data_IF_398590937800
#
_entry.id   IF_398590937800
#
_cell.length_a   1.000
_cell.length_b   1.000
_cell.length_c   1.000
_cell.angle_alpha   90.00
_cell.angle_beta   90.00
_cell.angle_gamma   90.00
#
_symmetry.space_group_name_H-M   'P 1'
#
loop_
_entity.id
_entity.type
_entity.pdbx_description
1 polymer ?
#
# COMPACT_ATOMS: atom_id res chain seq x y z
N UNK A 1 -6.77 69.24 -35.02
CA UNK A 1 -5.70 69.40 -34.16
C UNK A 1 -6.29 69.21 -32.76
N UNK A 2 -7.44 69.57 -32.73
CA UNK A 2 -8.13 69.01 -31.22
C UNK A 2 -8.12 67.49 -30.73
N UNK A 3 -7.81 66.83 -32.08
CA UNK A 3 -8.17 65.62 -31.47
C UNK A 3 -7.22 64.61 -31.18
N UNK A 4 -6.00 65.33 -31.08
CA UNK A 4 -4.56 64.60 -31.26
C UNK A 4 -3.98 64.34 -29.59
N UNK A 5 -4.65 65.70 -29.09
CA UNK A 5 -4.31 66.23 -27.60
C UNK A 5 -5.17 65.58 -26.68
N UNK A 6 -6.30 64.72 -26.83
CA UNK A 6 -6.88 64.10 -26.21
C UNK A 6 -6.88 62.66 -26.25
N UNK A 7 -6.36 62.27 -27.22
CA UNK A 7 -5.22 60.56 -26.76
C UNK A 7 -4.28 60.67 -26.26
N UNK A 8 -3.47 62.04 -26.41
CA UNK A 8 -2.10 61.91 -25.27
C UNK A 8 -2.15 62.47 -23.74
N UNK A 9 -3.88 63.27 -23.59
CA UNK A 9 -4.41 63.09 -22.69
C UNK A 9 -5.17 61.55 -21.93
N UNK A 10 -5.67 61.12 -22.66
CA UNK A 10 -6.43 59.49 -22.55
C UNK A 10 -4.79 58.45 -22.57
N UNK A 11 -3.18 58.77 -22.96
CA UNK A 11 -2.45 58.02 -22.77
C UNK A 11 -1.50 58.05 -21.38
N UNK A 12 -1.30 59.45 -21.74
CA UNK A 12 -0.84 60.03 -19.91
C UNK A 12 -1.90 59.06 -18.61
N UNK A 13 -3.31 59.66 -18.99
CA UNK A 13 -4.22 59.25 -17.80
C UNK A 13 -4.15 57.23 -17.86
N UNK A 14 -3.94 57.06 -18.53
CA UNK A 14 -3.74 55.02 -18.28
C UNK A 14 -2.29 54.80 -17.92
N UNK A 15 -1.41 55.82 -18.33
CA UNK A 15 0.14 55.67 -17.65
C UNK A 15 0.12 56.21 -16.48
N UNK A 16 -0.58 56.61 -15.78
CA UNK A 16 -0.50 57.29 -14.69
C UNK A 16 -1.41 56.22 -13.56
N UNK A 17 -2.64 55.63 -13.98
CA UNK A 17 -3.04 54.50 -13.66
C UNK A 17 -2.53 53.66 -12.92
N UNK A 18 -1.41 53.32 -14.09
CA UNK A 18 -0.59 51.87 -14.09
C UNK A 18 0.86 51.77 -13.00
N UNK A 19 0.59 53.24 -12.96
CA UNK A 19 2.63 53.70 -12.14
C UNK A 19 2.14 53.16 -10.73
N UNK A 20 0.93 53.29 -10.05
CA UNK A 20 0.74 53.11 -8.81
C UNK A 20 0.02 51.58 -8.05
N UNK A 21 0.41 50.60 -9.38
CA UNK A 21 0.30 49.27 -9.47
C UNK A 21 1.08 48.74 -8.27
N UNK A 22 1.71 48.82 -7.17
CA UNK A 22 2.85 47.54 -6.67
C UNK A 22 2.56 46.43 -6.67
N UNK A 23 3.83 45.78 -7.04
CA UNK A 23 3.80 44.32 -7.45
C UNK A 23 3.18 43.47 -6.09
N UNK A 24 2.00 42.84 -6.17
CA UNK A 24 1.19 42.65 -5.16
C UNK A 24 1.40 41.32 -4.33
N UNK A 25 2.26 41.70 -3.41
CA UNK A 25 2.94 41.10 -2.28
C UNK A 25 2.11 40.25 -1.62
N UNK A 26 2.64 38.75 -1.89
CA UNK A 26 1.56 37.76 -1.71
C UNK A 26 1.06 37.88 0.03
N UNK A 27 -0.17 37.93 0.33
CA UNK A 27 -0.70 37.87 1.49
C UNK A 27 -0.02 36.90 2.32
N UNK A 28 0.47 37.20 3.93
CA UNK A 28 0.90 36.74 5.13
C UNK A 28 0.24 35.31 5.03
N UNK A 29 0.92 34.34 5.42
CA UNK A 29 0.28 32.94 5.48
C UNK A 29 -0.19 32.51 3.86
N UNK A 30 0.31 32.94 2.87
CA UNK A 30 -0.40 32.28 1.37
C UNK A 30 0.92 31.00 1.17
N UNK A 31 1.97 31.04 1.43
CA UNK A 31 2.69 29.91 1.42
C UNK A 31 2.24 28.75 2.18
N UNK A 32 1.45 29.10 3.63
CA UNK A 32 0.86 27.89 4.97
C UNK A 32 -0.02 27.70 3.84
N UNK A 33 -1.22 28.38 3.51
CA UNK A 33 -2.40 27.63 2.99
C UNK A 33 -2.23 27.30 1.67
N UNK A 34 -1.28 27.92 0.62
CA UNK A 34 -0.56 26.66 -0.44
C UNK A 34 -0.40 25.39 -0.11
N UNK A 35 0.42 25.63 1.00
CA UNK A 35 1.04 24.05 1.66
C UNK A 35 0.13 23.14 2.37
N UNK A 36 -1.01 23.75 2.86
CA UNK A 36 -1.90 22.73 3.46
C UNK A 36 -2.67 22.66 2.37
N UNK A 37 -3.01 22.58 1.18
CA UNK A 37 -4.01 22.79 -0.14
C UNK A 37 -2.83 21.40 -0.75
N UNK A 38 -1.83 20.99 -1.17
CA UNK A 38 -0.65 20.41 -1.58
C UNK A 38 -0.62 19.36 -0.70
N UNK A 39 -0.71 19.45 0.51
CA UNK A 39 -0.90 17.96 1.46
C UNK A 39 -1.83 17.76 1.49
N UNK A 40 -3.14 18.26 1.55
CA UNK A 40 -4.24 17.89 1.44
C UNK A 40 -4.57 16.78 0.11
N UNK A 41 -4.11 17.63 -0.94
CA UNK A 41 -4.18 16.31 -1.82
C UNK A 41 -3.30 14.81 -2.19
N UNK A 42 -2.47 15.24 -1.15
CA UNK A 42 -0.96 14.65 -1.23
C UNK A 42 -1.75 13.15 -0.04
N UNK A 43 -2.66 13.39 0.80
CA UNK A 43 -3.11 12.29 2.00
C UNK A 43 -4.33 11.70 1.38
N UNK A 44 -4.86 11.90 -0.17
CA UNK A 44 -5.82 11.25 -1.06
C UNK A 44 -5.78 9.62 -1.78
N UNK A 45 -4.16 9.44 -1.31
CA UNK A 45 -4.51 7.95 -1.97
C UNK A 45 -3.54 6.91 -0.04
N UNK A 46 -4.28 7.22 1.07
CA UNK A 46 -4.39 6.44 1.95
C UNK A 46 -5.51 5.63 1.99
N UNK A 47 -6.49 5.75 0.76
CA UNK A 47 -7.80 5.02 0.65
C UNK A 47 -6.74 3.12 -0.12
N UNK A 48 -6.22 2.58 0.23
CA UNK A 48 -6.03 1.51 0.14
C UNK A 48 -6.94 0.72 1.43
N UNK A 49 -8.63 0.68 0.65
CA UNK A 49 -9.42 0.19 1.68
C UNK A 49 -9.34 -1.22 0.88
N UNK A 50 -8.32 -1.86 1.68
CA UNK A 50 -8.03 -3.94 2.03
C UNK A 50 -9.04 -3.79 2.71
N UNK A 51 -10.62 -4.34 2.06
CA UNK A 51 -11.30 -4.53 2.70
C UNK A 51 -11.29 -5.22 3.33
N UNK A 52 -11.85 -5.57 5.11
CA UNK A 52 -11.23 -6.19 5.85
C UNK A 52 -11.99 -7.94 5.87
N UNK A 53 -12.42 -8.20 4.95
CA UNK A 53 -13.76 -9.11 4.17
C UNK A 53 -12.31 -10.00 3.59
N UNK A 54 -11.48 -9.29 2.72
CA UNK A 54 -10.07 -10.24 2.48
C UNK A 54 -9.07 -10.88 3.48
N UNK A 55 -9.15 -10.00 4.52
CA UNK A 55 -8.62 -10.75 5.10
C UNK A 55 -8.90 -11.39 6.11
N UNK A 56 -10.06 -11.59 6.60
CA UNK A 56 -10.76 -12.48 7.33
C UNK A 56 -11.14 -13.59 6.33
N UNK A 57 -11.79 -13.57 5.10
CA UNK A 57 -11.44 -14.78 4.02
C UNK A 57 -10.20 -15.81 4.34
N UNK A 58 -9.27 -14.72 3.76
CA UNK A 58 -7.77 -15.31 3.82
C UNK A 58 -7.33 -16.19 5.03
N UNK A 59 -7.71 -15.33 6.05
CA UNK A 59 -7.59 -16.33 7.26
C UNK A 59 -8.49 -17.23 7.62
N UNK A 60 -9.83 -17.09 7.40
CA UNK A 60 -10.31 -18.78 7.13
C UNK A 60 -10.03 -20.08 6.49
N UNK A 61 -9.50 -19.36 5.02
CA UNK A 61 -8.93 -20.27 4.25
C UNK A 61 -7.68 -20.90 5.01
N UNK A 62 -6.73 -20.53 5.60
CA UNK A 62 -5.65 -20.66 6.65
C UNK A 62 -5.90 -21.85 7.48
N UNK A 63 -7.20 -21.14 8.09
CA UNK A 63 -7.55 -22.16 9.35
C UNK A 63 -8.31 -23.43 8.74
N UNK A 64 -9.22 -23.64 7.38
CA UNK A 64 -9.61 -24.62 6.68
C UNK A 64 -8.30 -25.40 6.87
N UNK A 65 -7.46 -25.02 5.93
CA UNK A 65 -6.07 -25.77 5.61
C UNK A 65 -5.35 -26.78 7.01
N UNK A 66 -5.46 -25.66 7.40
CA UNK A 66 -4.66 -26.52 9.41
C UNK A 66 -5.44 -27.88 9.68
N UNK A 67 -7.25 -27.32 9.92
CA UNK A 67 -7.86 -28.01 10.42
C UNK A 67 -8.01 -29.46 9.29
N UNK A 68 -8.30 -29.25 8.26
CA UNK A 68 -8.31 -30.33 7.26
C UNK A 68 -6.87 -31.40 7.05
N UNK A 69 -5.57 -30.76 7.49
CA UNK A 69 -4.08 -30.96 7.48
C UNK A 69 -4.13 -32.21 8.94
N UNK A 70 -4.77 -31.76 10.20
CA UNK A 70 -4.77 -32.31 10.92
C UNK A 70 -5.68 -33.44 10.92
N UNK A 71 -6.93 -33.40 9.74
CA UNK A 71 -7.83 -34.43 10.22
C UNK A 71 -7.40 -35.40 9.23
N UNK A 72 -6.86 -35.19 7.87
CA UNK A 72 -5.57 -36.23 6.82
C UNK A 72 -4.84 -36.96 7.80
N UNK A 73 -3.63 -36.55 8.07
CA UNK A 73 -2.66 -36.85 9.35
C UNK A 73 -3.23 -37.72 10.28
N UNK A 74 -4.24 -37.57 11.13
CA UNK A 74 -4.81 -38.38 12.07
C UNK A 74 -5.86 -39.53 11.47
N UNK A 75 -6.08 -39.78 10.45
CA UNK A 75 -6.90 -40.74 9.52
C UNK A 75 -6.09 -41.40 9.13
N UNK A 76 -5.03 -40.79 8.98
CA UNK A 76 -3.98 -41.68 8.32
C UNK A 76 -2.92 -42.24 9.43
N UNK A 77 -3.18 -42.06 10.56
CA UNK A 77 -2.55 -42.27 11.44
C UNK A 77 -3.00 -43.51 11.97
N UNK A 78 -4.52 -43.80 12.07
CA UNK A 78 -5.01 -44.81 12.49
C UNK A 78 -4.82 -46.32 11.31
N UNK A 79 -4.17 -45.62 9.98
CA UNK A 79 -3.18 -46.67 9.02
C UNK A 79 -1.84 -46.43 9.17
N UNK A 80 -1.27 -46.55 10.41
CA UNK A 80 0.19 -45.99 10.51
C UNK A 80 1.04 -47.09 10.09
N UNK A 81 0.77 -47.47 9.03
CA UNK A 81 1.97 -48.39 8.45
C UNK A 81 3.48 -47.83 8.20
N UNK A 82 3.44 -46.17 8.33
CA UNK A 82 4.49 -45.73 8.26
C UNK A 82 6.02 -45.88 9.28
N UNK A 83 5.92 -46.42 10.27
CA UNK A 83 6.88 -47.25 10.74
C UNK A 83 7.66 -48.32 10.08
N UNK A 84 7.02 -49.17 9.87
CA UNK A 84 7.08 -50.51 9.58
C UNK A 84 7.39 -50.55 7.92
N UNK A 85 6.85 -49.62 7.04
CA UNK A 85 6.69 -49.69 5.69
C UNK A 85 8.12 -49.00 5.57
N UNK A 86 8.47 -47.97 6.55
CA UNK A 86 10.17 -47.17 6.54
C UNK A 86 11.30 -48.19 7.23
N UNK A 87 11.21 -49.26 8.34
CA UNK A 87 11.97 -50.02 8.32
C UNK A 87 12.51 -51.45 6.85
N UNK A 88 11.15 -51.36 6.59
CA UNK A 88 11.52 -52.27 5.50
C UNK A 88 11.92 -51.98 4.34
N UNK A 89 11.64 -50.74 3.89
CA UNK A 89 11.89 -50.06 2.50
C UNK A 89 13.59 -49.76 2.55
N UNK A 90 14.20 -49.13 4.13
CA UNK A 90 15.42 -49.34 4.01
C UNK A 90 16.43 -50.25 4.69
N UNK A 91 15.36 -52.03 4.58
CA UNK A 91 15.87 -52.95 4.99
C UNK A 91 16.64 -52.93 6.58
N UNK A 92 15.90 -52.32 7.38
CA UNK A 92 16.78 -51.82 8.46
C UNK A 92 16.06 -53.48 9.73
N UNK A 93 14.83 -54.15 9.47
CA UNK A 93 14.63 -55.08 10.09
C UNK A 93 15.67 -56.32 9.78
N UNK A 94 16.44 -56.49 9.11
CA UNK A 94 17.51 -57.56 8.42
C UNK A 94 18.60 -57.24 9.47
N UNK A 95 19.13 -56.06 10.04
CA UNK A 95 20.60 -55.75 10.36
C UNK A 95 20.37 -56.25 11.92
N UNK A 96 20.54 -58.07 11.93
CA UNK A 96 20.92 -58.67 13.35
C UNK A 96 22.11 -59.02 13.24
N UNK A 97 23.33 -58.14 12.42
CA UNK A 97 24.58 -58.41 12.22
C UNK A 97 25.60 -57.97 13.55
N UNK A 98 25.33 -58.27 14.77
CA UNK A 98 26.54 -57.86 16.11
C UNK A 98 26.22 -59.82 16.46
N UNK A 99 26.62 -60.72 15.91
CA UNK A 99 27.03 -61.75 16.66
C UNK A 99 28.05 -61.19 17.89
N UNK A 100 27.67 -61.46 19.23
CA UNK A 100 28.46 -61.44 20.06
C UNK A 100 28.62 -62.42 20.66
N UNK A 101 30.05 -63.15 20.82
CA UNK A 101 31.10 -64.17 20.86
C UNK A 101 29.66 -65.20 22.04
#
# INVERSE_FOLDING_TARGET
MKKNYQIEEEIERTLQSLEGIKSAEPTPFFYTRLQARMEKKKQVKTGWHWRPAYAYAFLGVVILLNVWTIYQVSHRSSNAESGEQFANDYGLNDFSGFDTN
#
